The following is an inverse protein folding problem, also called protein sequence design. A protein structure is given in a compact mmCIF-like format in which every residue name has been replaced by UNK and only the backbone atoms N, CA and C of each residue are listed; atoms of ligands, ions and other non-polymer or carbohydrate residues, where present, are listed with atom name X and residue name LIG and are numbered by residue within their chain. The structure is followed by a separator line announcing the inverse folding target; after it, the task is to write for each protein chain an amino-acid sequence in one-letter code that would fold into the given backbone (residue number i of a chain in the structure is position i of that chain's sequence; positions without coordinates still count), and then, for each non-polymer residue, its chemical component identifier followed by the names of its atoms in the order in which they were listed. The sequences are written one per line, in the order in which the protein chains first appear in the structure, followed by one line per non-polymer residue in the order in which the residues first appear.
data_IF_782590379101
#
_entry.id   IF_782590379101
#
_cell.length_a   1.000
_cell.length_b   1.000
_cell.length_c   1.000
_cell.angle_alpha   90.00
_cell.angle_beta   90.00
_cell.angle_gamma   90.00
#
_symmetry.space_group_name_H-M   'P 1'
#
loop_
_entity.id
_entity.type
_entity.pdbx_description
1 polymer ?
#
# COMPACT_ATOMS: atom_id res chain seq x y z
N UNK A 1 0.78 8.33 5.23
CA UNK A 1 -0.85 7.17 5.32
C UNK A 1 -1.17 6.75 5.83
N UNK A 2 -0.41 6.04 6.77
CA UNK A 2 -1.34 4.56 7.38
C UNK A 2 -1.83 5.24 8.86
N UNK A 3 -1.60 5.74 9.50
CA UNK A 3 -2.92 6.68 10.76
C UNK A 3 -3.67 7.52 10.45
N UNK A 4 -3.35 8.13 8.86
CA UNK A 4 -4.79 8.73 8.56
C UNK A 4 -5.99 7.85 7.64
N UNK A 5 -5.24 6.62 7.82
CA UNK A 5 -5.95 5.76 7.23
C UNK A 5 -6.67 4.89 8.17
N UNK A 6 -6.92 5.07 9.50
CA UNK A 6 -7.43 3.91 10.35
C UNK A 6 -6.21 2.92 10.99
N UNK A 7 -5.19 2.82 10.43
CA UNK A 7 -3.78 1.57 11.08
C UNK A 7 -2.65 2.19 11.23
N UNK A 8 -1.92 0.98 12.06
CA UNK A 8 -0.48 1.65 11.95
C UNK A 8 0.56 -0.05 12.13
N UNK A 9 1.10 -0.22 11.40
CA UNK A 9 2.05 -1.43 10.95
C UNK A 9 2.57 -1.53 12.50
N UNK A 10 2.90 -3.33 12.82
CA UNK A 10 2.84 -3.92 13.81
C UNK A 10 4.59 -4.40 13.67
N UNK A 11 5.53 -3.87 14.42
CA UNK A 11 6.78 -4.21 14.06
C UNK A 11 7.22 -3.98 12.70
N UNK A 12 8.21 -4.32 12.02
CA UNK A 12 9.28 -4.28 10.69
C UNK A 12 7.92 -4.45 9.67
N UNK A 13 8.37 -3.43 8.59
CA UNK A 13 7.96 -3.76 7.85
C UNK A 13 9.05 -4.15 6.89
N UNK A 14 8.56 -5.34 6.16
CA UNK A 14 9.32 -5.60 4.74
C UNK A 14 9.21 -4.43 3.75
N UNK A 15 10.33 -4.60 2.85
CA UNK A 15 9.77 -3.71 2.00
C UNK A 15 10.97 -4.10 0.90
N UNK A 16 10.38 -3.79 -0.28
CA UNK A 16 11.11 -5.22 -1.11
C UNK A 16 10.59 -5.14 -2.55
N UNK A 17 11.03 -5.24 -3.81
CA UNK A 17 10.22 -5.37 -5.36
C UNK A 17 10.52 -3.82 -6.03
N UNK A 18 11.94 -3.52 -5.39
CA UNK A 18 12.04 -1.84 -5.49
C UNK A 18 12.28 -1.80 -7.30
N UNK A 19 11.30 -1.16 -8.02
CA UNK A 19 11.33 -1.28 -9.52
C UNK A 19 11.11 0.68 -10.00
N UNK A 20 11.75 0.58 -10.81
CA UNK A 20 11.30 2.25 -11.69
C UNK A 20 10.83 1.61 -12.86
N UNK A 21 9.50 2.33 -12.73
CA UNK A 21 8.50 2.31 -13.73
C UNK A 21 8.77 3.13 -14.77
N UNK A 22 9.01 3.64 -15.81
CA UNK A 22 8.79 4.52 -17.13
C UNK A 22 7.58 4.15 -18.01
N UNK A 23 6.51 4.92 -18.17
CA UNK A 23 5.57 5.19 -19.11
C UNK A 23 5.25 5.78 -20.11
N UNK A 24 5.25 5.31 -21.12
CA UNK A 24 5.53 6.63 -22.46
C UNK A 24 4.11 7.33 -22.44
N UNK A 25 4.31 8.65 -22.73
CA UNK A 25 3.01 9.34 -23.08
C UNK A 25 2.80 9.64 -24.21
N UNK A 26 1.71 10.32 -24.47
CA UNK A 26 1.36 10.39 -26.44
C UNK A 26 1.55 11.56 -26.24
N UNK A 27 1.88 12.76 -25.84
CA UNK A 27 2.49 13.73 -25.79
C UNK A 27 3.45 14.08 -24.43
N UNK A 28 4.73 14.92 -24.03
CA UNK A 28 5.21 15.03 -23.57
C UNK A 28 6.11 14.61 -22.61
N UNK A 29 6.94 14.53 -21.83
CA UNK A 29 7.82 13.38 -21.39
C UNK A 29 7.23 12.50 -20.77
N UNK A 30 7.86 11.50 -20.83
CA UNK A 30 7.21 10.08 -19.83
C UNK A 30 6.88 10.24 -18.43
N UNK A 31 6.32 9.33 -17.87
CA UNK A 31 6.02 9.61 -16.27
C UNK A 31 6.86 8.17 -16.10
N UNK A 32 7.75 8.77 -14.64
CA UNK A 32 8.36 8.18 -13.89
C UNK A 32 8.79 7.92 -12.48
N UNK A 33 8.27 6.53 -12.37
CA UNK A 33 8.09 6.52 -10.75
C UNK A 33 8.65 5.01 -10.08
N UNK A 34 8.82 5.25 -8.69
CA UNK A 34 9.45 3.87 -8.15
C UNK A 34 8.10 3.07 -7.57
N UNK A 35 8.03 2.00 -7.76
CA UNK A 35 7.24 0.39 -7.17
C UNK A 35 7.75 0.04 -6.16
N UNK A 36 6.97 -0.05 -5.18
CA UNK A 36 7.58 -0.74 -3.42
C UNK A 36 6.78 -2.09 -3.58
N UNK A 37 7.15 -3.17 -3.12
CA UNK A 37 6.28 -4.16 -2.45
C UNK A 37 6.27 -3.86 -0.90
N UNK A 38 5.28 -3.82 0.02
CA UNK A 38 5.34 -3.97 0.94
C UNK A 38 4.45 -5.22 2.08
N UNK A 39 5.28 -5.82 2.87
CA UNK A 39 4.72 -6.89 3.63
C UNK A 39 4.97 -6.66 4.76
N UNK A 40 3.93 -7.31 5.73
CA UNK A 40 3.84 -6.91 6.99
C UNK A 40 2.68 -7.42 7.47
N UNK A 41 2.61 -7.18 9.10
CA UNK A 41 1.74 -6.82 10.23
C UNK A 41 0.85 -5.53 9.91
N UNK A 42 -0.48 -5.23 10.57
CA UNK A 42 -0.65 -3.61 10.65
C UNK A 42 -2.17 -4.58 11.93
N UNK A 43 -1.99 -2.70 12.70
CA UNK A 43 -3.00 -3.01 13.68
C UNK A 43 -4.34 -1.76 13.09
N UNK A 44 -5.59 -2.44 13.05
CA UNK A 44 -6.46 -1.54 12.67
C UNK A 44 -7.35 -0.77 13.71
N UNK A 45 -7.09 0.83 13.72
CA UNK A 45 -6.88 1.76 14.65
C UNK A 45 -8.65 2.32 14.54
N UNK A 46 -8.95 2.52 12.93
CA UNK A 46 -10.14 2.66 13.25
C UNK A 46 -10.93 2.33 11.86
N UNK A 47 -11.17 1.15 11.98
CA UNK A 47 -12.33 0.27 10.94
C UNK A 47 -13.30 1.03 10.02
N UNK A 48 -13.84 1.69 10.22
CA UNK A 48 -14.83 2.49 8.90
C UNK A 48 -13.60 3.51 8.09
N UNK A 49 -12.35 4.12 8.97
CA UNK A 49 -11.17 4.79 8.43
C UNK A 49 -10.77 4.06 7.11
N UNK A 50 -10.66 2.60 7.40
CA UNK A 50 -9.70 1.82 7.15
C UNK A 50 -10.52 0.83 5.86
N UNK A 51 -11.74 0.49 5.93
CA UNK A 51 -12.48 0.19 4.91
C UNK A 51 -12.73 0.82 3.92
N UNK A 52 -12.54 2.08 4.18
CA UNK A 52 -13.11 3.34 3.43
C UNK A 52 -11.95 3.22 2.34
N UNK A 53 -10.54 3.54 3.02
CA UNK A 53 -9.10 3.67 2.26
C UNK A 53 -9.03 2.64 1.59
N UNK A 54 -8.92 1.04 2.26
CA UNK A 54 -8.56 0.09 1.40
C UNK A 54 -9.22 0.05 -0.05
N UNK A 55 -10.60 0.13 0.06
CA UNK A 55 -11.45 0.51 -1.38
C UNK A 55 -10.76 1.45 -2.06
N UNK A 56 -10.10 2.47 -1.89
CA UNK A 56 -9.84 3.81 -2.59
C UNK A 56 -8.42 3.21 -2.90
N UNK A 57 -7.48 2.47 -2.32
CA UNK A 57 -6.31 1.93 -2.61
C UNK A 57 -5.29 3.04 -2.00
N UNK A 58 -4.01 2.79 -1.91
CA UNK A 58 -3.04 3.55 -1.19
C UNK A 58 -1.88 4.03 -2.12
N UNK A 59 -1.21 5.27 -1.94
CA UNK A 59 -0.42 5.65 -2.86
C UNK A 59 -0.33 6.57 -4.13
N UNK A 60 0.26 6.58 -5.12
CA UNK A 60 0.32 7.21 -6.14
C UNK A 60 0.09 6.15 -6.89
N UNK A 61 -0.52 6.59 -8.29
CA UNK A 61 -0.39 5.41 -9.80
C UNK A 61 -0.93 4.60 -9.70
N UNK A 62 -1.92 4.74 -9.22
CA UNK A 62 -3.09 3.23 -8.92
C UNK A 62 -3.69 2.59 -10.60
N UNK A 63 -3.75 3.79 -10.74
CA UNK A 63 -3.89 3.10 -12.30
C UNK A 63 -3.44 2.54 -13.46
N UNK A 64 -1.83 2.30 -12.37
CA UNK A 64 -1.29 1.37 -13.11
C UNK A 64 -0.16 0.34 -12.31
N UNK A 65 -1.19 -0.37 -11.60
CA UNK A 65 -1.21 -1.59 -10.96
C UNK A 65 -0.89 -1.43 -9.12
N UNK A 66 -0.33 0.15 -8.82
CA UNK A 66 -0.17 0.37 -7.58
C UNK A 66 -1.27 0.46 -6.23
N UNK A 67 -0.88 0.20 -5.30
CA UNK A 67 -1.89 0.77 -4.20
C UNK A 67 -3.28 -0.18 -4.00
N UNK A 68 -2.99 -0.94 -4.38
CA UNK A 68 -3.54 -2.65 -3.93
C UNK A 68 -2.95 -2.79 -2.70
N UNK A 69 -3.80 -3.17 -1.47
CA UNK A 69 -3.73 -3.73 0.11
C UNK A 69 -4.42 -4.83 -0.26
N UNK A 70 -3.61 -6.01 -0.21
CA UNK A 70 -4.33 -7.28 0.29
C UNK A 70 -4.03 -7.49 1.81
N UNK A 71 -5.35 -8.27 2.19
CA UNK A 71 -5.17 -8.45 3.80
C UNK A 71 -5.72 -9.56 3.94
N UNK A 72 -5.09 -10.13 5.45
CA UNK A 72 -5.77 -11.67 6.05
C UNK A 72 -5.81 -11.05 7.31
N UNK A 73 -6.39 -12.03 8.12
CA UNK A 73 -6.55 -12.19 10.07
C UNK A 73 -5.01 -12.58 9.80
N UNK A 74 -4.42 -11.65 10.90
CA UNK A 74 -3.48 -12.62 11.28
C UNK A 74 -3.43 -13.68 12.18
N UNK A 75 -3.02 -14.83 12.15
CA UNK A 75 -3.17 -15.67 13.50
C UNK A 75 -3.37 -15.81 14.76
N UNK A 76 -4.30 -15.89 15.63
CA UNK A 76 -4.63 -15.98 17.00
C UNK A 76 -2.53 -15.73 17.46
N UNK A 77 -2.14 -14.61 18.04
CA UNK A 77 -0.58 -15.21 19.11
C UNK A 77 -1.32 -15.65 19.89
N UNK A 78 -1.19 -16.73 20.28
CA UNK A 78 -1.29 -17.91 21.25
C UNK A 78 0.34 -17.29 22.11
N UNK A 79 -0.16 -16.76 23.23
CA UNK A 79 0.84 -16.72 24.43
C UNK A 79 1.84 -18.08 24.65
#
# INVERSE_FOLDING_TARGET
QGGEAGFEPLGGVAVDGYERRRVPRASGPPAVFGVLDFDGELRVTDPARFLARLAGGFGRARAFGCGLMLIRRSPPVVP
#
